data_IF_904693540012
#
_entry.id   IF_904693540012
#
_cell.length_a   1.000
_cell.length_b   1.000
_cell.length_c   1.000
_cell.angle_alpha   90.00
_cell.angle_beta   90.00
_cell.angle_gamma   90.00
#
_symmetry.space_group_name_H-M   'P 1'
#
loop_
_entity.id
_entity.type
_entity.pdbx_description
1 polymer ?
#
# COMPACT_ATOMS: atom_id res chain seq x y z
N UNK A 1 30.90 -15.14 -45.19
CA UNK A 1 30.77 -13.76 -44.43
C UNK A 1 29.20 -13.44 -44.25
N UNK A 2 28.20 -13.62 -43.81
CA UNK A 2 27.60 -11.88 -42.99
C UNK A 2 27.07 -12.89 -41.55
N UNK A 3 26.89 -11.56 -40.69
CA UNK A 3 27.16 -11.70 -39.54
C UNK A 3 25.63 -12.19 -38.60
N UNK A 4 25.77 -13.11 -37.90
CA UNK A 4 24.72 -13.43 -37.47
C UNK A 4 24.94 -12.93 -35.97
N UNK A 5 24.15 -11.28 -35.62
CA UNK A 5 24.16 -10.84 -34.43
C UNK A 5 22.57 -9.98 -34.44
N UNK A 6 22.00 -10.15 -33.45
CA UNK A 6 21.36 -9.51 -32.64
C UNK A 6 19.83 -8.85 -32.96
N UNK A 7 19.28 -10.23 -32.51
CA UNK A 7 17.25 -10.20 -32.08
C UNK A 7 17.31 -11.16 -31.25
N UNK A 8 17.84 -11.08 -30.21
CA UNK A 8 17.61 -11.58 -29.10
C UNK A 8 18.05 -10.40 -27.99
N UNK A 9 17.17 -9.76 -27.36
CA UNK A 9 16.86 -9.09 -26.23
C UNK A 9 15.94 -8.44 -26.04
N UNK A 10 14.90 -7.28 -27.08
CA UNK A 10 14.15 -6.36 -26.98
C UNK A 10 12.83 -6.44 -26.84
N UNK A 11 12.25 -8.12 -26.77
CA UNK A 11 10.89 -8.55 -26.65
C UNK A 11 10.70 -8.22 -24.90
N UNK A 12 11.61 -8.40 -24.14
CA UNK A 12 11.45 -8.47 -22.96
C UNK A 12 10.88 -7.54 -21.81
N UNK A 13 11.58 -6.18 -22.59
CA UNK A 13 11.56 -4.74 -21.85
C UNK A 13 10.54 -4.15 -22.13
N UNK A 14 9.51 -4.17 -23.21
CA UNK A 14 8.11 -3.53 -22.84
C UNK A 14 7.10 -4.49 -22.27
N UNK A 15 7.35 -5.18 -21.24
CA UNK A 15 6.10 -5.55 -20.62
C UNK A 15 6.02 -5.39 -19.12
N UNK A 16 7.24 -4.06 -18.96
CA UNK A 16 7.27 -3.63 -17.39
C UNK A 16 6.95 -2.16 -17.46
N UNK A 17 7.26 -1.36 -18.72
CA UNK A 17 7.46 0.17 -18.44
C UNK A 17 5.69 0.43 -18.32
N UNK A 18 4.71 -0.47 -18.25
CA UNK A 18 2.97 -0.33 -18.19
C UNK A 18 1.90 -0.52 -16.84
N UNK A 19 3.28 -1.26 -15.47
CA UNK A 19 2.56 -1.40 -14.58
C UNK A 19 2.43 -0.45 -13.20
N UNK A 20 1.30 -0.54 -12.73
CA UNK A 20 1.14 0.57 -11.63
C UNK A 20 2.51 0.51 -10.72
N UNK A 21 2.78 1.92 -10.61
CA UNK A 21 3.58 2.08 -9.24
C UNK A 21 3.62 0.88 -8.36
N UNK A 22 2.28 0.62 -7.79
CA UNK A 22 2.23 -0.52 -6.15
C UNK A 22 1.98 -1.55 -7.20
N UNK A 23 2.55 -2.15 -8.26
CA UNK A 23 1.95 -3.29 -9.00
C UNK A 23 2.17 -4.83 -7.82
N UNK A 24 1.53 -5.69 -7.53
CA UNK A 24 1.80 -6.66 -6.83
C UNK A 24 1.26 -6.59 -5.61
N UNK A 25 1.14 -5.17 -4.76
CA UNK A 25 -0.25 -5.15 -3.95
C UNK A 25 -1.31 -6.17 -3.44
N UNK A 26 -1.89 -6.01 -5.16
CA UNK A 26 -3.03 -6.96 -5.00
C UNK A 26 -3.53 -7.88 -5.10
N UNK A 27 -2.17 -9.28 -5.30
CA UNK A 27 -1.63 -10.28 -4.83
C UNK A 27 -1.77 -10.81 -3.16
N UNK A 28 -1.63 -9.52 -2.12
CA UNK A 28 -1.78 -9.87 -0.72
C UNK A 28 -3.15 -9.59 -0.58
N UNK A 29 -3.31 -10.91 0.31
CA UNK A 29 -5.16 -11.03 1.13
C UNK A 29 -5.51 -9.88 1.70
N UNK A 30 -6.77 -9.23 2.02
CA UNK A 30 -7.50 -8.64 2.56
C UNK A 30 -7.17 -8.84 4.43
N UNK A 31 -5.82 -7.98 5.52
CA UNK A 31 -6.64 -8.45 6.41
C UNK A 31 -6.63 -7.33 7.62
N UNK A 32 -6.50 -8.23 8.33
CA UNK A 32 -6.85 -7.05 9.63
C UNK A 32 -5.74 -5.75 9.59
N UNK A 33 -5.76 -5.09 10.38
CA UNK A 33 -4.94 -3.75 10.49
C UNK A 33 -3.46 -4.20 11.36
N UNK A 34 -3.73 -4.68 12.62
CA UNK A 34 -2.84 -5.21 12.87
C UNK A 34 -1.31 -6.49 11.80
N UNK A 35 -2.39 -7.31 10.97
CA UNK A 35 -1.44 -7.83 10.48
C UNK A 35 -1.27 -7.51 9.20
N UNK A 36 -1.62 -6.68 8.45
CA UNK A 36 -1.04 -5.67 7.72
C UNK A 36 0.03 -4.98 7.99
N UNK A 37 0.49 -4.49 9.34
CA UNK A 37 1.19 -4.15 9.55
C UNK A 37 2.45 -4.74 10.74
N UNK A 38 2.49 -5.56 10.81
CA UNK A 38 3.15 -6.79 11.71
C UNK A 38 4.42 -6.91 11.01
N UNK A 39 4.96 -7.12 9.92
CA UNK A 39 6.42 -6.89 9.45
C UNK A 39 6.87 -5.39 9.27
N UNK A 40 5.84 -4.45 9.77
CA UNK A 40 6.50 -2.84 9.47
C UNK A 40 7.22 -2.59 10.67
N UNK A 41 8.16 -2.13 10.47
CA UNK A 41 9.29 -1.55 11.48
C UNK A 41 9.21 0.06 10.83
N UNK A 42 8.98 0.90 11.61
CA UNK A 42 9.63 2.50 11.68
C UNK A 42 10.35 3.02 13.11
N UNK A 43 11.38 3.40 12.52
CA UNK A 43 12.30 4.22 13.72
C UNK A 43 11.69 5.39 14.15
N UNK A 44 11.28 5.25 16.19
CA UNK A 44 10.93 5.49 16.78
C UNK A 44 9.35 5.90 16.98
N UNK A 45 8.87 4.70 16.21
CA UNK A 45 7.49 4.47 15.86
C UNK A 45 6.79 3.27 16.38
N UNK A 46 5.95 2.98 17.70
CA UNK A 46 5.53 1.99 18.07
C UNK A 46 4.24 2.13 16.97
N UNK A 47 4.12 1.12 16.28
CA UNK A 47 3.02 0.76 15.59
C UNK A 47 2.02 0.22 16.07
N UNK A 48 1.70 -0.51 17.22
CA UNK A 48 0.97 -0.81 18.06
C UNK A 48 0.45 0.30 18.59
N UNK A 49 0.66 0.84 19.04
CA UNK A 49 -0.04 2.21 19.52
C UNK A 49 -0.87 3.04 19.15
N UNK A 50 -0.27 3.16 17.22
CA UNK A 50 -0.79 3.83 15.98
C UNK A 50 -2.00 2.72 15.79
N UNK A 51 -2.18 1.45 15.92
CA UNK A 51 -3.31 0.25 15.20
C UNK A 51 -4.22 0.74 16.16
N UNK A 52 -4.34 0.79 17.61
CA UNK A 52 -4.98 1.03 18.93
C UNK A 52 -5.78 2.57 18.75
N UNK A 53 -4.55 3.38 18.34
CA UNK A 53 -5.00 4.69 18.16
C UNK A 53 -6.42 5.01 16.62
N UNK A 54 -5.46 4.22 15.86
CA UNK A 54 -7.08 4.46 14.96
C UNK A 54 -7.54 3.66 14.87
N UNK A 55 -7.95 2.10 15.24
CA UNK A 55 -9.36 1.79 15.29
C UNK A 55 -10.01 2.53 16.96
N UNK A 56 -9.44 3.28 17.37
CA UNK A 56 -10.67 3.66 18.88
C UNK A 56 -10.94 5.19 18.31
N UNK A 57 -10.05 5.60 17.16
CA UNK A 57 -10.70 7.60 16.65
C UNK A 57 -11.44 7.18 15.30
N UNK A 58 -11.27 5.83 14.45
CA UNK A 58 -11.95 5.67 13.43
C UNK A 58 -13.67 5.74 13.42
N UNK A 59 -14.10 5.81 12.35
CA UNK A 59 -15.35 6.36 12.22
C UNK A 59 -16.04 4.82 12.46
N UNK A 60 -16.97 4.82 13.28
CA UNK A 60 -17.28 3.20 13.98
C UNK A 60 -18.62 3.32 13.34
N UNK A 61 -19.27 4.10 12.88
CA UNK A 61 -20.58 3.81 12.80
C UNK A 61 -20.88 3.33 10.76
N UNK A 62 -19.71 3.20 10.26
CA UNK A 62 -20.24 2.82 8.87
C UNK A 62 -20.96 1.58 8.77
N UNK A 63 -21.71 1.57 7.37
CA UNK A 63 -22.05 -0.03 6.58
C UNK A 63 -21.49 -0.25 5.61
N UNK A 64 -20.62 0.77 4.99
CA UNK A 64 -19.75 0.50 3.89
C UNK A 64 -18.31 -0.21 4.46
N UNK A 65 -17.50 -0.24 5.71
CA UNK A 65 -16.07 -0.20 5.79
C UNK A 65 -16.48 -1.19 6.80
N UNK A 66 -15.77 -1.87 6.69
CA UNK A 66 -15.11 -2.44 8.84
C UNK A 66 -14.20 -1.79 9.81
N UNK A 67 -14.22 -2.10 10.60
CA UNK A 67 -13.55 -0.98 11.48
C UNK A 67 -12.06 -1.25 11.08
N UNK A 68 -11.66 -2.14 10.71
CA UNK A 68 -10.14 -2.29 9.97
C UNK A 68 -9.73 -1.41 8.97
N UNK A 69 -10.97 -1.71 7.75
CA UNK A 69 -11.03 -0.18 6.87
C UNK A 69 -10.85 0.80 7.02
N UNK A 70 -12.21 0.72 8.05
CA UNK A 70 -11.98 2.43 8.30
C UNK A 70 -10.95 3.05 9.62
N UNK A 71 -9.66 2.02 10.23
CA UNK A 71 -8.55 2.11 11.12
C UNK A 71 -7.87 2.33 9.89
N UNK A 72 -7.98 1.78 8.62
CA UNK A 72 -6.37 1.89 7.25
C UNK A 72 -6.47 3.52 6.79
N UNK A 73 -7.98 3.88 6.70
CA UNK A 73 -8.31 5.44 6.18
C UNK A 73 -7.80 6.01 7.44
N UNK A 74 -8.31 6.16 8.52
CA UNK A 74 -7.65 7.01 9.52
C UNK A 74 -6.39 7.15 10.24
N UNK A 75 -5.81 5.99 9.75
CA UNK A 75 -4.08 5.67 10.40
C UNK A 75 -3.62 6.62 9.28
N UNK A 76 -3.91 6.40 7.76
CA UNK A 76 -3.15 7.76 6.79
C UNK A 76 -3.57 8.84 7.03
N UNK A 77 -4.20 9.19 6.91
CA UNK A 77 -4.83 9.92 7.65
C UNK A 77 -4.76 11.26 7.81
N UNK A 78 -4.15 10.84 9.09
CA UNK A 78 -3.28 11.32 9.92
C UNK A 78 -2.12 12.01 10.24
N UNK A 79 -1.48 13.24 10.80
CA UNK A 79 -0.18 13.85 10.32
C UNK A 79 0.38 13.27 11.33
N UNK A 80 1.59 12.18 10.94
CA UNK A 80 2.19 11.32 11.72
C UNK A 80 3.58 10.55 10.91
N UNK A 81 4.72 10.07 11.22
CA UNK A 81 5.82 9.35 11.04
C UNK A 81 5.48 8.14 10.28
N UNK A 82 4.34 7.82 10.88
CA UNK A 82 3.65 6.41 9.75
C UNK A 82 3.59 6.87 8.26
N UNK A 83 2.49 8.06 8.43
CA UNK A 83 1.88 8.95 7.47
C UNK A 83 3.67 9.34 6.35
N UNK A 84 4.21 9.68 6.62
CA UNK A 84 5.53 10.09 6.20
C UNK A 84 6.21 9.11 5.59
N UNK A 85 6.47 7.56 6.68
CA UNK A 85 6.97 6.83 5.84
C UNK A 85 6.67 5.91 4.28
N UNK A 86 5.03 6.15 4.70
CA UNK A 86 4.98 5.36 3.66
C UNK A 86 4.71 6.43 2.60
N UNK A 87 4.38 6.89 2.47
CA UNK A 87 4.54 8.11 1.52
C UNK A 87 5.48 8.48 0.84
N UNK A 88 6.77 8.40 1.49
CA UNK A 88 8.37 8.03 1.40
C UNK A 88 8.45 6.86 0.49
N UNK A 89 7.95 5.99 1.00
CA UNK A 89 8.22 4.12 0.36
C UNK A 89 7.85 4.21 -1.17
N UNK A 90 6.50 4.72 -0.97
CA UNK A 90 5.47 5.16 -2.27
C UNK A 90 6.21 5.61 -3.35
N UNK A 91 7.19 7.18 -2.64
CA UNK A 91 8.03 7.91 -3.97
C UNK A 91 9.57 7.39 -4.29
N UNK A 92 9.89 6.16 -3.18
CA UNK A 92 11.01 5.94 -3.21
C UNK A 92 11.50 4.91 -5.09
N UNK A 93 12.40 5.28 -6.00
CA UNK A 93 12.71 4.43 -6.92
C UNK A 93 12.98 3.43 -6.99
N UNK A 94 13.42 2.74 -5.43
CA UNK A 94 13.81 1.25 -5.12
C UNK A 94 12.53 0.29 -4.71
N UNK A 95 11.96 -0.48 -5.34
CA UNK A 95 10.27 -0.95 -5.66
C UNK A 95 10.61 -1.84 -4.33
N UNK A 96 11.55 -2.62 -4.11
CA UNK A 96 11.81 -3.62 -2.81
C UNK A 96 11.18 -3.07 -1.40
N UNK A 97 11.23 -1.75 -1.71
CA UNK A 97 11.35 -1.18 -0.24
C UNK A 97 9.75 -1.03 -0.11
N UNK A 98 8.88 -0.77 -0.83
CA UNK A 98 7.66 -0.89 -1.07
C UNK A 98 6.96 -2.36 -0.88
N UNK A 99 7.58 -3.39 -0.76
CA UNK A 99 6.90 -4.65 -0.63
C UNK A 99 6.13 -4.95 0.84
N UNK A 100 7.08 -4.26 1.79
CA UNK A 100 6.41 -4.07 3.03
C UNK A 100 5.15 -3.63 3.23
N UNK A 101 5.01 -2.99 2.46
CA UNK A 101 3.24 -2.28 2.90
C UNK A 101 2.17 -2.92 1.76
N UNK A 102 2.73 -3.22 1.18
CA UNK A 102 1.84 -4.29 0.44
C UNK A 102 0.40 -4.82 1.04
N UNK A 103 0.65 -5.96 1.93
CA UNK A 103 -0.64 -6.03 3.21
C UNK A 103 -1.10 -4.58 3.72
N UNK A 104 -0.71 -3.70 4.32
CA UNK A 104 -1.69 -2.24 4.36
C UNK A 104 -2.13 -1.84 2.93
N UNK A 105 -1.70 -1.62 2.08
CA UNK A 105 -1.65 -1.30 0.13
C UNK A 105 -3.27 -1.61 0.25
N UNK A 106 -3.25 -3.04 0.49
CA UNK A 106 -4.31 -4.06 0.23
C UNK A 106 -5.58 -3.46 1.10
N UNK A 107 -5.30 -3.63 2.09
CA UNK A 107 -6.68 -2.90 3.17
C UNK A 107 -6.95 -1.51 2.56
N UNK A 108 -6.05 -0.94 2.74
CA UNK A 108 -6.58 0.63 2.47
C UNK A 108 -7.19 0.93 1.35
N UNK A 109 -6.80 0.20 0.10
CA UNK A 109 -7.64 0.76 -1.25
C UNK A 109 -8.59 -0.35 -1.00
N UNK A 110 -8.68 -1.45 -1.08
CA UNK A 110 -9.81 -2.20 -0.40
C UNK A 110 -11.10 -1.26 0.15
N UNK A 111 -10.42 -0.67 1.06
CA UNK A 111 -11.70 0.03 1.92
C UNK A 111 -12.10 1.85 1.13
N UNK A 112 -11.03 2.24 0.16
CA UNK A 112 -11.51 3.43 -0.65
C UNK A 112 -12.17 3.24 -1.55
N UNK A 113 -12.30 2.23 -2.12
CA UNK A 113 -12.58 1.88 -3.26
C UNK A 113 -14.16 1.34 -2.89
N UNK A 114 -14.50 0.99 -1.56
CA UNK A 114 -15.78 0.74 -0.50
C UNK A 114 -16.72 2.21 -0.83
N UNK A 115 -15.48 3.32 -0.93
CA UNK A 115 -16.08 4.83 -0.76
C UNK A 115 -16.97 5.53 -1.86
N UNK A 116 -18.02 5.69 -1.61
CA UNK A 116 -18.95 6.24 -3.21
C UNK A 116 -17.76 7.65 -3.54
N UNK A 117 -17.87 7.39 -4.92
CA UNK A 117 -17.24 8.39 -5.51
C UNK A 117 -17.88 10.21 -5.51
N UNK A 118 -17.36 10.93 -5.57
CA UNK A 118 -17.62 12.23 -5.36
C UNK A 118 -17.19 12.67 -7.27
N UNK A 119 -18.58 13.03 -7.60
CA UNK A 119 -18.20 13.46 -9.22
C UNK A 119 -18.04 14.87 -8.50
N UNK A 120 -16.79 15.45 -9.06
CA UNK A 120 -16.87 16.94 -9.14
C UNK A 120 -17.43 17.92 -10.05
#
# INVERSE_FOLDING_TARGET
MVNNRFVTNHSVEFGQTNRSPIFGYEDSPVLTLEEALEEITIPNLDITDHVIRAKKKCYRRSTLLTRDESAAIFLYSMPSTFYSCLNNALRDEDREKLKPWFPFLKLFITALKKLPLVED
#
